data_IF_534374309989
#
_entry.id   IF_534374309989
#
_cell.length_a   1.000
_cell.length_b   1.000
_cell.length_c   1.000
_cell.angle_alpha   90.00
_cell.angle_beta   90.00
_cell.angle_gamma   90.00
#
_symmetry.space_group_name_H-M   'P 1'
#
loop_
_entity.id
_entity.type
_entity.pdbx_description
1 polymer ?
#
# COMPACT_ATOMS: atom_id res chain seq x y z
N UNK A 1 12.79 15.49 15.40
CA UNK A 1 13.14 13.92 15.12
C UNK A 1 13.19 13.57 13.44
N UNK A 2 14.67 13.23 13.25
CA UNK A 2 14.75 13.09 11.74
C UNK A 2 13.72 11.78 11.09
N UNK A 3 13.05 11.77 10.25
CA UNK A 3 12.01 10.59 9.75
C UNK A 3 13.24 9.79 9.10
N UNK A 4 13.19 8.17 9.58
CA UNK A 4 14.10 7.62 9.19
C UNK A 4 13.73 7.33 7.42
N UNK A 5 14.75 7.02 7.18
CA UNK A 5 15.09 6.91 5.29
C UNK A 5 14.34 6.11 4.55
N UNK A 6 13.50 6.18 3.79
CA UNK A 6 13.33 5.16 3.17
C UNK A 6 13.91 4.81 2.04
N UNK A 7 14.77 3.72 2.02
CA UNK A 7 15.44 3.27 1.64
C UNK A 7 15.19 1.61 1.04
N UNK A 8 14.60 1.41 -0.05
CA UNK A 8 14.47 0.24 -0.72
C UNK A 8 15.96 -0.89 -1.31
N UNK A 9 16.45 -2.02 -0.44
CA UNK A 9 17.80 -2.33 -1.08
C UNK A 9 17.41 -2.86 -2.24
N UNK A 10 18.55 -2.89 -2.89
CA UNK A 10 18.34 -3.76 -4.73
C UNK A 10 18.30 -5.17 -4.69
N UNK A 11 18.49 -5.58 -3.32
CA UNK A 11 18.96 -7.29 -3.42
C UNK A 11 17.48 -7.89 -2.26
N UNK A 12 16.49 -6.77 -2.04
CA UNK A 12 15.38 -6.68 -1.18
C UNK A 12 14.54 -8.88 -1.46
N UNK A 13 14.37 -9.38 -0.63
CA UNK A 13 13.76 -10.71 -0.49
C UNK A 13 14.50 -11.59 -1.32
N UNK A 14 16.00 -11.23 -1.58
CA UNK A 14 16.94 -12.36 -2.20
C UNK A 14 17.55 -13.24 -0.92
N UNK A 15 18.15 -14.15 -1.19
CA UNK A 15 18.16 -15.52 -0.03
C UNK A 15 19.99 -14.15 0.61
N UNK A 16 19.74 -14.65 2.04
CA UNK A 16 20.72 -14.01 2.84
C UNK A 16 21.99 -15.02 2.40
N UNK A 17 22.63 -16.13 1.61
CA UNK A 17 23.15 -16.59 1.37
C UNK A 17 23.96 -16.63 0.04
N UNK A 18 25.37 -16.21 0.25
CA UNK A 18 25.80 -14.88 -0.58
C UNK A 18 26.08 -15.87 -2.43
N UNK A 19 26.25 -17.25 -2.76
CA UNK A 19 25.86 -17.91 -4.07
C UNK A 19 24.73 -17.78 -4.70
N UNK A 20 23.59 -18.10 -3.71
CA UNK A 20 22.38 -18.05 -3.88
C UNK A 20 21.31 -16.57 -3.92
N UNK A 21 22.32 -15.82 -3.43
CA UNK A 21 22.04 -14.17 -3.73
C UNK A 21 22.37 -14.02 -5.44
N UNK A 22 23.40 -14.19 -5.43
CA UNK A 22 24.15 -13.96 -6.81
C UNK A 22 23.61 -14.62 -7.81
N UNK A 23 23.11 -15.79 -7.66
CA UNK A 23 21.86 -16.21 -8.50
C UNK A 23 20.89 -15.67 -8.55
N UNK A 24 19.98 -15.52 -7.71
CA UNK A 24 18.65 -14.79 -7.70
C UNK A 24 18.96 -13.42 -8.03
N UNK A 25 20.08 -12.73 -7.99
CA UNK A 25 19.89 -11.42 -8.85
C UNK A 25 20.60 -11.54 -10.49
N UNK A 26 21.22 -12.36 -10.60
CA UNK A 26 21.25 -12.72 -12.37
C UNK A 26 19.69 -13.22 -12.87
N UNK A 27 19.07 -13.98 -12.21
CA UNK A 27 17.60 -14.25 -12.96
C UNK A 27 16.87 -13.26 -12.26
N UNK A 28 16.73 -12.61 -11.76
CA UNK A 28 15.77 -11.17 -11.70
C UNK A 28 15.92 -10.03 -12.59
N UNK A 29 17.36 -9.64 -12.64
CA UNK A 29 18.00 -8.96 -13.72
C UNK A 29 17.89 -9.38 -15.21
N UNK A 30 17.57 -10.24 -15.35
CA UNK A 30 17.22 -10.75 -16.77
C UNK A 30 15.42 -10.58 -17.15
N UNK A 31 14.72 -10.51 -16.17
CA UNK A 31 13.30 -10.79 -16.20
C UNK A 31 12.38 -9.36 -15.44
N UNK A 32 13.25 -8.73 -14.94
CA UNK A 32 12.80 -7.52 -14.10
C UNK A 32 12.06 -6.00 -14.92
N UNK A 33 12.49 -6.63 -16.23
CA UNK A 33 12.09 -4.86 -16.73
C UNK A 33 10.63 -6.08 -18.10
N UNK A 34 10.39 -6.87 -17.82
CA UNK A 34 9.97 -7.46 -18.67
C UNK A 34 8.03 -6.83 -18.41
N UNK A 35 7.01 -7.04 -19.57
CA UNK A 35 5.93 -6.35 -19.38
C UNK A 35 4.92 -7.30 -17.97
N UNK A 36 4.33 -6.61 -17.55
CA UNK A 36 3.30 -7.38 -16.37
C UNK A 36 2.20 -7.79 -17.24
N UNK A 37 1.98 -9.18 -17.09
CA UNK A 37 0.53 -9.73 -18.04
C UNK A 37 0.40 -9.99 -16.66
N UNK A 38 -1.20 -9.21 -16.18
CA UNK A 38 -1.70 -9.21 -15.19
C UNK A 38 -3.39 -10.23 -15.64
N UNK A 39 -3.31 -11.19 -15.87
CA UNK A 39 -4.72 -11.68 -16.36
C UNK A 39 -5.91 -12.27 -15.53
N UNK A 40 -5.83 -11.89 -14.09
CA UNK A 40 -6.87 -11.71 -13.11
C UNK A 40 -6.63 -9.94 -12.23
N UNK A 41 -7.91 -9.60 -12.02
CA UNK A 41 -7.70 -8.73 -11.09
C UNK A 41 -8.98 -7.84 -11.05
N UNK A 42 -8.94 -6.66 -10.21
CA UNK A 42 -10.17 -6.50 -9.94
C UNK A 42 -10.35 -4.90 -10.15
N UNK A 43 -9.53 -4.01 -10.49
CA UNK A 43 -9.52 -2.72 -11.20
C UNK A 43 -10.60 -2.58 -11.65
N UNK A 44 -11.11 -0.99 -11.27
CA UNK A 44 -12.54 -0.50 -11.88
C UNK A 44 -12.40 -0.55 -13.19
N UNK A 45 -12.79 -1.25 -14.20
CA UNK A 45 -12.72 -0.65 -15.93
C UNK A 45 -12.88 1.07 -16.22
N UNK A 46 -13.64 1.61 -15.36
CA UNK A 46 -14.28 2.74 -15.48
C UNK A 46 -13.13 3.81 -15.77
N UNK A 47 -12.14 3.78 -14.40
CA UNK A 47 -10.52 4.22 -14.59
C UNK A 47 -9.90 4.41 -15.77
N UNK A 48 -9.72 3.70 -17.20
CA UNK A 48 -9.06 3.16 -17.98
C UNK A 48 -9.97 4.51 -19.13
N UNK A 49 -11.47 4.22 -19.09
CA UNK A 49 -12.11 4.65 -19.92
C UNK A 49 -12.57 6.35 -19.71
N UNK A 50 -12.08 6.71 -18.50
CA UNK A 50 -12.57 7.87 -18.35
C UNK A 50 -11.45 8.96 -17.83
N UNK A 51 -10.52 8.02 -18.11
CA UNK A 51 -8.91 8.93 -17.41
C UNK A 51 -9.20 9.77 -16.10
N UNK A 52 -10.42 9.93 -15.30
CA UNK A 52 -9.93 10.61 -14.40
C UNK A 52 -9.05 10.38 -13.11
N UNK A 53 -8.71 11.66 -12.88
CA UNK A 53 -8.00 11.55 -11.55
C UNK A 53 -8.25 11.18 -10.37
N UNK A 54 -7.12 10.14 -9.67
CA UNK A 54 -7.50 10.01 -8.43
C UNK A 54 -7.72 11.31 -7.51
N UNK A 55 -8.79 11.40 -6.40
CA UNK A 55 -9.02 12.56 -5.67
C UNK A 55 -7.82 12.86 -4.77
N UNK A 56 -7.10 11.94 -4.02
CA UNK A 56 -6.34 11.85 -2.88
C UNK A 56 -5.92 10.03 -2.58
N UNK A 57 -4.55 10.62 -1.63
CA UNK A 57 -4.09 9.32 -1.07
C UNK A 57 -5.28 8.14 -0.33
N UNK A 58 -6.16 8.92 0.70
CA UNK A 58 -6.61 8.08 1.18
C UNK A 58 -7.62 7.50 0.56
N UNK A 59 -8.05 8.19 -0.21
CA UNK A 59 -9.29 7.19 -1.12
C UNK A 59 -8.75 5.87 -2.56
N UNK A 60 -7.58 6.52 -2.77
CA UNK A 60 -6.87 5.22 -3.40
C UNK A 60 -5.93 4.10 -2.78
N UNK A 61 -5.61 4.32 -1.67
CA UNK A 61 -4.22 3.75 -1.40
C UNK A 61 -5.05 2.72 0.28
N UNK A 62 -5.69 3.59 1.10
CA UNK A 62 -6.46 2.99 2.11
C UNK A 62 -7.89 2.62 2.66
N UNK A 63 -8.74 2.99 2.10
CA UNK A 63 -10.49 3.08 1.60
C UNK A 63 -10.42 2.02 1.22
N UNK A 64 -10.02 1.45 0.05
CA UNK A 64 -10.19 0.79 -0.63
C UNK A 64 -9.55 -0.84 -0.32
N UNK A 65 -8.27 -1.06 0.36
CA UNK A 65 -7.68 -1.93 0.87
C UNK A 65 -7.80 -2.93 2.08
N UNK A 66 -8.62 -3.70 1.50
CA UNK A 66 -8.93 -4.45 2.80
C UNK A 66 -7.77 -5.06 3.57
N UNK A 67 -6.30 -5.57 2.88
CA UNK A 67 -5.22 -5.92 3.69
C UNK A 67 -4.91 -4.58 4.65
N UNK A 68 -4.88 -3.00 4.63
CA UNK A 68 -4.82 -2.11 5.40
C UNK A 68 -5.61 -2.11 6.72
N UNK A 69 -6.76 -1.83 5.92
CA UNK A 69 -8.02 -1.61 7.07
C UNK A 69 -8.20 -2.67 7.84
N UNK A 70 -7.77 -4.01 7.49
CA UNK A 70 -8.14 -4.98 8.22
C UNK A 70 -6.91 -5.44 9.87
N UNK A 71 -5.66 -4.79 9.39
CA UNK A 71 -4.67 -4.01 10.38
C UNK A 71 -4.87 -3.53 11.61
N UNK A 72 -5.79 -1.99 11.22
CA UNK A 72 -5.89 -1.14 11.87
C UNK A 72 -7.20 -1.95 12.92
N UNK A 73 -8.19 -2.23 11.81
CA UNK A 73 -9.26 -2.82 12.54
C UNK A 73 -8.84 -3.26 13.58
N UNK A 74 -8.04 -4.62 13.78
CA UNK A 74 -7.48 -5.73 14.61
C UNK A 74 -6.64 -5.38 15.77
N UNK A 75 -6.42 -3.95 15.67
CA UNK A 75 -6.01 -2.98 16.61
C UNK A 75 -6.80 -2.02 17.24
N UNK A 76 -8.42 -2.23 17.02
CA UNK A 76 -9.23 -1.24 17.66
C UNK A 76 -9.65 0.24 16.78
N UNK A 77 -9.09 0.19 15.78
CA UNK A 77 -10.01 1.45 14.62
C UNK A 77 -10.93 0.83 13.80
N UNK A 78 -12.39 1.62 14.27
CA UNK A 78 -13.30 1.39 13.53
C UNK A 78 -13.11 1.57 12.28
N UNK A 79 -14.45 1.02 11.24
CA UNK A 79 -13.82 0.89 9.69
C UNK A 79 -14.11 2.05 9.17
N UNK A 80 -15.33 3.26 9.80
CA UNK A 80 -15.77 4.46 10.04
C UNK A 80 -15.21 5.25 9.90
N UNK A 81 -14.06 5.21 11.04
CA UNK A 81 -13.15 6.08 11.21
C UNK A 81 -12.34 6.48 10.31
N UNK A 82 -11.74 5.19 8.88
CA UNK A 82 -11.13 5.63 8.07
C UNK A 82 -11.63 5.09 7.07
N UNK A 83 -13.35 5.98 6.34
CA UNK A 83 -13.69 6.14 5.23
C UNK A 83 -14.53 5.10 4.50
N UNK A 84 -14.48 3.57 5.46
CA UNK A 84 -14.89 2.53 4.83
C UNK A 84 -16.41 2.37 4.84
N UNK A 85 -16.90 2.22 4.26
CA UNK A 85 -18.64 2.90 4.40
C UNK A 85 -18.94 1.16 4.27
N UNK A 86 -19.90 0.67 5.43
CA UNK A 86 -20.91 -0.46 5.32
C UNK A 86 -21.58 -0.89 4.10
N UNK A 87 -21.96 -1.83 3.83
CA UNK A 87 -22.97 -2.31 2.37
C UNK A 87 -23.87 -1.53 2.64
N UNK A 88 -24.63 -1.22 1.70
CA UNK A 88 -25.73 -0.87 1.43
C UNK A 88 -26.89 -1.83 2.42
N UNK A 89 -27.78 -1.29 3.23
CA UNK A 89 -28.35 -2.07 3.87
C UNK A 89 -28.01 -1.89 5.24
N UNK A 90 -26.78 -1.76 5.96
CA UNK A 90 -26.81 -1.56 7.05
C UNK A 90 -26.43 0.48 7.70
N UNK A 91 -27.81 0.52 8.53
CA UNK A 91 -27.89 1.91 9.24
C UNK A 91 -27.12 3.03 9.15
N UNK A 92 -27.01 3.66 7.66
CA UNK A 92 -26.90 4.93 7.90
C UNK A 92 -25.51 5.73 8.58
N UNK A 93 -24.40 4.95 8.91
CA UNK A 93 -23.53 5.65 10.13
C UNK A 93 -22.57 6.37 9.27
N UNK A 94 -22.27 7.60 9.67
CA UNK A 94 -21.36 8.47 9.78
C UNK A 94 -20.28 7.90 9.60
N UNK A 95 -19.45 8.08 8.35
CA UNK A 95 -18.52 7.73 8.09
C UNK A 95 -17.08 8.93 8.17
N UNK A 96 -15.75 8.85 8.49
CA UNK A 96 -14.89 9.61 8.53
C UNK A 96 -14.78 10.57 6.80
N UNK A 97 -14.99 11.73 6.28
CA UNK A 97 -14.75 12.11 5.30
C UNK A 97 -13.47 13.40 4.90
N UNK A 98 -12.58 13.33 6.20
CA UNK A 98 -11.48 14.30 5.53
C UNK A 98 -10.50 13.07 5.45
N UNK A 99 -9.97 13.19 4.26
CA UNK A 99 -8.86 12.22 3.57
C UNK A 99 -7.67 12.44 4.64
N UNK A 100 -7.53 13.71 5.62
CA UNK A 100 -6.42 14.15 6.10
C UNK A 100 -6.37 13.47 7.35
N UNK A 101 -7.69 13.31 7.73
CA UNK A 101 -7.91 12.43 9.41
C UNK A 101 -7.35 10.86 9.22
N UNK A 102 -7.81 10.53 8.10
CA UNK A 102 -7.57 9.28 7.40
C UNK A 102 -6.50 8.93 7.41
N UNK A 103 -5.63 9.63 6.97
CA UNK A 103 -4.21 8.97 6.24
C UNK A 103 -3.33 9.62 7.82
N UNK A 104 -3.49 10.49 8.49
CA UNK A 104 -2.91 10.64 9.56
C UNK A 104 -3.07 9.69 10.79
N UNK A 105 -4.40 8.89 10.55
CA UNK A 105 -4.49 7.63 11.52
C UNK A 105 -3.89 6.00 10.92
N UNK A 106 -4.02 5.80 9.53
CA UNK A 106 -2.98 5.39 8.92
C UNK A 106 -1.68 5.41 8.84
N UNK A 107 -1.14 6.51 9.07
CA UNK A 107 0.35 6.75 9.43
C UNK A 107 0.93 6.65 10.92
N UNK A 108 0.15 6.90 11.99
CA UNK A 108 -0.16 6.63 13.06
C UNK A 108 0.09 5.24 13.38
N UNK A 109 -0.55 4.37 12.92
CA UNK A 109 -0.47 2.97 13.14
C UNK A 109 0.59 2.55 11.95
N UNK A 110 1.32 2.85 10.90
CA UNK A 110 1.93 2.28 9.66
C UNK A 110 3.01 1.49 10.66
N UNK A 111 3.52 1.17 11.68
CA UNK A 111 4.39 0.42 12.46
C UNK A 111 3.83 -0.73 12.70
N UNK A 112 2.66 -1.16 12.74
CA UNK A 112 1.91 -2.52 12.62
C UNK A 112 2.23 -3.66 11.38
N UNK A 113 2.45 -2.98 10.54
CA UNK A 113 3.25 -3.69 9.05
C UNK A 113 4.00 -4.16 9.07
N UNK A 114 5.27 -3.61 10.50
CA UNK A 114 6.23 -4.26 10.22
C UNK A 114 6.47 -5.93 9.90
N UNK A 115 6.91 -6.48 9.00
CA UNK A 115 7.08 -8.11 8.88
C UNK A 115 6.10 -8.64 7.56
N UNK A 116 4.53 -7.38 7.52
CA UNK A 116 4.01 -7.93 6.55
C UNK A 116 4.40 -7.77 5.12
N UNK A 117 3.83 -8.34 4.22
CA UNK A 117 3.84 -8.32 2.91
C UNK A 117 3.28 -6.08 2.59
N UNK A 118 2.03 -5.88 3.14
CA UNK A 118 1.24 -4.86 3.27
C UNK A 118 2.55 -3.35 2.89
N UNK A 119 3.58 -3.79 4.30
CA UNK A 119 5.16 -2.94 4.49
C UNK A 119 5.51 -2.62 3.17
N UNK A 120 6.05 -4.15 2.88
CA UNK A 120 6.63 -3.50 1.27
C UNK A 120 5.72 -3.21 0.31
N UNK A 121 4.80 -3.25 0.11
CA UNK A 121 4.21 -3.22 -1.42
C UNK A 121 4.23 -1.56 -0.77
N UNK A 122 3.70 -0.81 0.06
CA UNK A 122 3.19 0.73 0.62
C UNK A 122 5.02 1.56 0.40
N UNK A 123 5.80 0.89 1.07
CA UNK A 123 7.25 1.25 1.17
C UNK A 123 7.57 1.09 -0.57
N UNK A 124 7.33 0.27 -1.08
CA UNK A 124 7.69 0.17 -3.09
C UNK A 124 7.03 1.25 -3.48
N UNK A 125 5.61 1.39 -3.41
CA UNK A 125 4.94 2.60 -3.71
C UNK A 125 4.98 3.73 -3.55
N UNK A 126 5.63 4.26 -2.73
CA UNK A 126 5.97 5.14 -1.48
C UNK A 126 7.60 5.61 -2.51
N UNK A 127 8.50 4.61 -2.33
CA UNK A 127 9.72 5.10 -2.86
C UNK A 127 9.80 4.80 -4.37
N UNK A 128 8.97 4.16 -5.28
CA UNK A 128 9.26 4.02 -6.64
C UNK A 128 8.77 4.65 -7.60
N UNK A 129 7.22 4.56 -6.99
CA UNK A 129 5.90 5.65 -7.69
C UNK A 129 6.09 6.82 -7.33
N UNK A 130 6.06 7.51 -6.07
CA UNK A 130 6.10 8.62 -5.49
C UNK A 130 7.25 9.05 -5.48
N UNK A 131 8.43 8.91 -5.15
CA UNK A 131 9.87 9.26 -4.82
C UNK A 131 10.11 9.43 -3.70
N UNK A 132 9.47 8.84 -2.73
CA UNK A 132 9.44 9.70 -1.24
C UNK A 132 10.70 9.28 -0.55
N UNK A 133 11.55 9.74 0.09
CA UNK A 133 12.63 9.84 0.66
C UNK A 133 12.85 9.18 2.11
N UNK A 134 11.89 9.76 2.91
CA UNK A 134 11.16 9.39 4.16
C UNK A 134 9.96 8.34 4.62
N UNK A 135 10.75 7.55 5.30
CA UNK A 135 9.02 7.23 5.90
C UNK A 135 8.32 7.50 6.47
N UNK A 136 6.78 7.28 6.30
CA UNK A 136 5.81 7.64 7.38
C UNK A 136 5.63 7.50 9.04
#
# INVERSE_FOLDING_TARGET
>A
MNAPLLALHPDRLFPAERETRAVARALYASVKDLPIISPHGHTDPAWFAEDAPFANPADLLIVPDHYVFRMLYSQGVALEDLGVRPVEGTNGRAVETDPRAIWRRFASHYPLFCGTPSRIWHDWVYREVFGLEVRL
#
